data_IF_432369733339
#
_entry.id   IF_432369733339
#
_cell.length_a   1.000
_cell.length_b   1.000
_cell.length_c   1.000
_cell.angle_alpha   90.00
_cell.angle_beta   90.00
_cell.angle_gamma   90.00
#
_symmetry.space_group_name_H-M   'P 1'
#
loop_
_entity.id
_entity.type
_entity.pdbx_description
1 polymer ?
#
# COMPACT_ATOMS: atom_id res chain seq x y z
N UNK A 1 -10.86 -7.05 -1.63
CA UNK A 1 -10.43 -6.17 -2.78
C UNK A 1 -10.61 -6.97 -3.96
N UNK A 2 -9.51 -8.10 -3.88
CA UNK A 2 -9.47 -9.14 -4.83
C UNK A 2 -10.67 -9.82 -5.42
N UNK A 3 -11.74 -9.97 -4.16
CA UNK A 3 -13.45 -10.70 -4.77
C UNK A 3 -13.84 -9.16 -5.14
N UNK A 4 -13.26 -7.88 -5.30
CA UNK A 4 -14.51 -6.90 -5.36
C UNK A 4 -13.51 -5.55 -6.03
N UNK A 5 -13.31 -6.07 -7.37
CA UNK A 5 -12.01 -5.00 -8.08
C UNK A 5 -12.82 -4.29 -8.61
N UNK A 6 -13.73 -4.26 -9.08
CA UNK A 6 -14.20 -3.22 -9.53
C UNK A 6 -14.45 -1.99 -8.29
N UNK A 7 -14.97 -2.40 -6.85
CA UNK A 7 -15.10 -1.11 -6.26
C UNK A 7 -14.00 -1.24 -5.69
N UNK A 8 -12.50 -1.48 -5.51
CA UNK A 8 -11.26 -1.21 -4.98
C UNK A 8 -10.89 -0.18 -5.76
N UNK A 9 -11.14 -0.25 -7.21
CA UNK A 9 -10.93 1.36 -8.36
C UNK A 9 -12.09 2.51 -8.22
N UNK A 10 -13.48 2.17 -7.95
CA UNK A 10 -14.05 3.05 -7.97
C UNK A 10 -14.17 4.21 -6.36
N UNK A 11 -13.53 3.36 -5.32
CA UNK A 11 -13.61 3.59 -4.43
C UNK A 11 -11.51 4.11 -4.33
N UNK A 12 -10.54 3.48 -4.72
CA UNK A 12 -9.47 3.96 -4.34
C UNK A 12 -8.93 4.73 -5.26
N UNK A 13 -9.09 4.78 -6.38
CA UNK A 13 -8.84 6.00 -7.80
C UNK A 13 -9.76 6.59 -7.87
N UNK A 14 -11.08 6.34 -8.17
CA UNK A 14 -12.00 7.77 -8.37
C UNK A 14 -12.40 8.26 -7.30
N UNK A 15 -12.43 8.31 -5.92
CA UNK A 15 -12.28 8.58 -5.22
C UNK A 15 -11.11 9.66 -4.87
N UNK A 16 -9.68 8.98 -4.74
CA UNK A 16 -8.60 9.81 -4.99
C UNK A 16 -8.88 11.11 -5.86
N UNK A 17 -9.19 10.63 -7.12
CA UNK A 17 -9.10 11.50 -8.11
C UNK A 17 -9.99 12.33 -8.14
N UNK A 18 -11.41 12.66 -7.99
CA UNK A 18 -11.88 13.30 -6.86
C UNK A 18 -11.99 14.57 -6.30
N UNK A 19 -11.14 13.55 -4.92
CA UNK A 19 -10.52 14.62 -4.03
C UNK A 19 -9.60 15.66 -4.54
N UNK A 20 -8.51 14.80 -5.04
CA UNK A 20 -7.59 15.63 -5.68
C UNK A 20 -7.64 16.65 -6.42
N UNK A 21 -8.56 16.48 -7.40
CA UNK A 21 -9.38 18.01 -8.50
C UNK A 21 -10.11 18.83 -7.51
N UNK A 22 -10.94 18.09 -6.53
CA UNK A 22 -11.55 19.44 -5.82
C UNK A 22 -10.35 20.41 -4.73
N UNK A 23 -8.99 19.57 -4.67
CA UNK A 23 -8.24 20.17 -3.70
C UNK A 23 -7.38 21.32 -5.11
N UNK A 24 -7.21 20.77 -6.18
CA UNK A 24 -6.50 21.78 -6.71
C UNK A 24 -7.14 22.77 -7.53
N UNK A 25 -8.86 22.42 -7.50
CA UNK A 25 -9.53 23.47 -8.29
C UNK A 25 -9.82 24.68 -7.26
N UNK A 26 -10.13 24.61 -5.98
CA UNK A 26 -9.86 25.26 -4.68
C UNK A 26 -9.19 25.69 -4.39
N UNK A 27 -8.11 25.48 -4.68
CA UNK A 27 -6.49 25.94 -4.27
C UNK A 27 -5.78 25.63 -2.95
N UNK A 28 -6.21 24.64 -2.85
CA UNK A 28 -5.60 23.93 -0.93
C UNK A 28 -3.79 24.37 -1.33
N UNK A 29 -3.21 24.35 -0.53
CA UNK A 29 -1.77 24.51 -0.84
C UNK A 29 -1.10 23.23 -0.98
N UNK A 30 -1.61 22.16 -0.43
CA UNK A 30 -0.71 20.74 -0.76
C UNK A 30 -1.93 19.79 -0.21
N UNK A 31 -1.51 18.56 -0.96
CA UNK A 31 -2.43 17.75 -0.96
C UNK A 31 -1.40 16.34 -0.42
N UNK A 32 -1.63 15.34 1.08
CA UNK A 32 -0.68 14.51 0.42
C UNK A 32 -1.19 13.20 0.78
N UNK A 33 -1.14 12.43 -0.42
CA UNK A 33 -1.81 11.22 -0.46
C UNK A 33 -0.87 10.15 0.32
N UNK A 34 -1.37 9.13 1.02
CA UNK A 34 -1.01 8.05 2.20
C UNK A 34 -0.95 6.95 0.45
N UNK A 35 0.41 6.26 0.57
CA UNK A 35 0.74 5.17 -0.07
C UNK A 35 1.33 4.19 0.62
N UNK A 36 1.21 3.17 -0.31
CA UNK A 36 1.84 1.49 0.44
C UNK A 36 3.20 0.86 -0.55
N UNK A 37 4.03 0.74 0.31
CA UNK A 37 4.78 -0.71 -0.71
C UNK A 37 4.54 -1.60 -1.70
N UNK A 38 3.15 -1.87 -1.32
CA UNK A 38 2.51 -2.57 -2.23
C UNK A 38 2.15 -2.15 -3.60
N UNK A 39 2.27 -0.65 -3.63
CA UNK A 39 2.18 0.36 -5.21
C UNK A 39 3.02 -0.06 -5.82
N UNK A 40 4.73 -0.83 -5.28
CA UNK A 40 5.49 -1.37 -6.43
C UNK A 40 5.61 -2.39 -6.58
N UNK A 41 5.60 -2.77 -8.09
CA UNK A 41 5.41 -3.73 -8.65
C UNK A 41 4.15 -4.39 -8.23
N UNK A 42 2.82 -4.10 -8.17
CA UNK A 42 1.87 -5.05 -7.42
C UNK A 42 1.47 -6.41 -7.96
N UNK A 43 0.85 -6.93 -7.30
CA UNK A 43 0.81 -8.06 -7.56
C UNK A 43 -1.00 -8.66 -7.18
N UNK A 44 -1.50 -7.18 -6.89
CA UNK A 44 -2.99 -7.56 -6.26
C UNK A 44 -3.43 -5.96 -6.81
N UNK A 45 -4.92 -5.83 -6.66
CA UNK A 45 -5.61 -4.96 -7.10
C UNK A 45 -5.38 -3.78 -6.18
N UNK A 46 -5.69 -3.93 -4.69
CA UNK A 46 -5.05 -3.09 -3.90
C UNK A 46 -3.81 -1.86 -4.28
N UNK A 47 -2.67 -2.80 -4.31
CA UNK A 47 -1.22 -2.33 -4.34
C UNK A 47 -1.44 -1.57 -6.18
N UNK A 48 -1.81 -2.18 -7.17
CA UNK A 48 -1.88 -1.60 -8.12
C UNK A 48 -3.17 -0.60 -8.37
N UNK A 49 -4.02 -0.15 -7.43
CA UNK A 49 -5.26 0.88 -7.35
C UNK A 49 -4.32 2.17 -6.75
N UNK A 50 -3.01 1.59 -5.69
CA UNK A 50 -2.53 2.46 -5.18
C UNK A 50 -1.53 2.91 -5.92
N UNK A 51 -1.20 2.57 -7.30
CA UNK A 51 0.17 2.91 -8.11
C UNK A 51 -0.93 3.43 -8.99
N UNK A 52 -1.86 3.45 -9.18
CA UNK A 52 -2.66 4.44 -10.14
C UNK A 52 -3.08 5.99 -9.00
N UNK A 53 -3.57 6.03 -7.68
CA UNK A 53 -3.72 7.36 -6.95
C UNK A 53 -2.03 8.03 -7.28
N UNK A 54 -0.97 7.25 -7.15
CA UNK A 54 0.35 8.02 -7.38
C UNK A 54 0.50 8.36 -8.49
N UNK A 55 0.01 7.69 -9.98
CA UNK A 55 0.02 8.27 -11.45
C UNK A 55 -1.05 9.44 -11.23
N UNK A 56 -2.27 9.22 -10.39
CA UNK A 56 -3.10 10.75 -10.54
C UNK A 56 -2.54 11.72 -9.72
N UNK A 57 -2.29 11.45 -8.69
CA UNK A 57 -1.52 12.79 -8.00
C UNK A 57 -0.54 13.35 -8.85
N UNK A 58 0.15 12.81 -9.16
CA UNK A 58 1.57 13.64 -10.23
C UNK A 58 0.97 13.90 -11.41
N UNK A 59 -0.22 13.42 -12.39
CA UNK A 59 -0.61 14.48 -13.29
C UNK A 59 -1.21 15.96 -11.99
N UNK A 60 -1.65 15.59 -11.36
CA UNK A 60 -2.92 16.70 -10.74
C UNK A 60 -1.67 17.95 -10.49
N UNK A 61 -0.63 17.44 -10.12
CA UNK A 61 0.57 18.03 -9.62
C UNK A 61 0.68 19.14 -11.13
N UNK A 62 0.92 18.55 -12.44
CA UNK A 62 1.27 19.48 -12.90
C UNK A 62 -0.20 19.92 -13.84
N UNK A 63 -1.19 19.74 -13.17
CA UNK A 63 -2.75 20.47 -13.62
C UNK A 63 -2.53 21.78 -12.85
N UNK A 64 -2.78 21.83 -11.55
CA UNK A 64 -2.75 22.86 -10.53
C UNK A 64 -1.57 23.31 -10.23
N UNK A 65 -1.93 24.42 -8.91
CA UNK A 65 -1.00 25.07 -8.31
C UNK A 65 -0.76 24.34 -6.80
N UNK A 66 -1.64 23.66 -6.93
CA UNK A 66 -1.58 23.04 -5.64
C UNK A 66 -0.99 21.85 -5.46
N UNK A 67 0.60 21.64 -4.19
CA UNK A 67 1.67 20.74 -4.43
C UNK A 67 1.05 19.25 -4.20
N UNK A 68 1.29 18.31 -5.02
CA UNK A 68 0.69 17.14 -4.37
C UNK A 68 1.76 15.92 -4.46
N UNK A 69 1.84 15.00 -3.41
CA UNK A 69 2.70 14.41 -2.61
C UNK A 69 2.18 12.57 -2.63
N UNK A 70 2.90 11.85 -2.86
CA UNK A 70 2.71 10.79 -2.17
C UNK A 70 3.77 10.25 -1.05
N UNK A 71 3.31 9.62 -0.14
CA UNK A 71 4.16 9.10 0.78
C UNK A 71 3.73 7.62 0.98
N UNK A 72 4.56 6.52 0.22
CA UNK A 72 4.89 5.22 0.24
C UNK A 72 5.73 4.55 1.64
N UNK A 73 4.89 3.78 2.45
CA UNK A 73 5.25 3.08 3.75
C UNK A 73 4.68 1.67 4.06
N UNK A 74 5.60 1.19 4.34
CA UNK A 74 5.04 -0.21 5.25
C UNK A 74 4.31 -0.42 6.24
N UNK A 75 3.71 -1.58 6.67
CA UNK A 75 2.55 -1.97 7.43
C UNK A 75 3.18 -0.99 8.82
N UNK A 76 2.07 -0.83 9.70
CA UNK A 76 2.10 -0.23 10.36
C UNK A 76 1.32 -0.93 11.85
N UNK A 77 1.82 -1.15 13.07
CA UNK A 77 1.76 -1.65 14.12
C UNK A 77 0.24 -1.46 14.54
N UNK A 78 -0.43 -2.53 14.95
CA UNK A 78 -1.89 -2.40 15.70
C UNK A 78 -2.57 -1.38 14.64
N UNK A 79 -2.81 -1.56 13.33
CA UNK A 79 -3.78 -0.84 12.78
C UNK A 79 -4.98 -1.91 12.67
N UNK A 80 -5.90 -1.15 12.15
CA UNK A 80 -7.20 -1.86 11.98
C UNK A 80 -7.21 -3.19 10.93
N UNK A 81 -7.99 -4.13 11.45
CA UNK A 81 -7.82 -5.78 10.40
C UNK A 81 -6.43 -5.63 10.15
N UNK A 82 -5.17 -5.72 10.80
CA UNK A 82 -3.61 -6.03 10.59
C UNK A 82 -3.54 -7.67 11.65
N UNK A 83 -2.74 -8.08 11.31
CA UNK A 83 -2.14 -8.84 12.01
C UNK A 83 -2.06 -9.10 13.68
N UNK A 84 -1.43 -8.01 14.19
CA UNK A 84 -1.71 -7.95 15.74
C UNK A 84 -2.86 -8.18 16.39
N UNK A 85 -3.97 -7.33 15.88
CA UNK A 85 -5.24 -7.94 16.28
C UNK A 85 -5.64 -8.92 16.44
N UNK A 86 -5.62 -9.58 15.21
CA UNK A 86 -6.05 -11.10 14.90
C UNK A 86 -5.43 -11.96 16.03
N UNK A 87 -4.62 -11.89 15.98
CA UNK A 87 -3.17 -12.61 16.89
C UNK A 87 -3.96 -12.49 18.13
N UNK A 88 -3.83 -11.28 18.84
CA UNK A 88 -4.88 -10.99 20.09
C UNK A 88 -6.04 -11.74 20.42
N UNK A 89 -6.72 -11.56 19.62
CA UNK A 89 -8.22 -11.99 19.77
C UNK A 89 -8.11 -13.34 19.46
N UNK A 90 -7.54 -14.32 18.63
CA UNK A 90 -6.81 -15.91 18.52
C UNK A 90 -6.79 -16.09 19.82
N UNK A 91 -5.26 -15.34 20.54
CA UNK A 91 -5.11 -15.91 21.93
C UNK A 91 -6.06 -15.82 22.76
N UNK A 92 -6.90 -14.60 23.17
CA UNK A 92 -7.90 -14.59 23.97
C UNK A 92 -9.23 -15.72 23.79
N UNK A 93 -9.52 -15.95 22.66
CA UNK A 93 -10.39 -17.37 22.21
C UNK A 93 -9.24 -18.37 22.45
N UNK A 94 -8.72 -18.83 22.98
CA UNK A 94 -7.60 -20.06 23.26
C UNK A 94 -7.05 -20.65 22.30
N UNK A 95 -6.51 -20.06 21.01
CA UNK A 95 -5.81 -20.36 19.45
C UNK A 95 -6.73 -21.39 18.39
N UNK A 96 -6.30 -22.10 17.91
CA UNK A 96 -4.43 -21.38 17.58
C UNK A 96 -4.18 -20.32 17.10
N UNK A 97 -2.96 -19.73 17.02
CA UNK A 97 -2.19 -18.48 16.20
C UNK A 97 -2.23 -19.02 15.03
N UNK A 98 -2.82 -18.27 13.53
CA UNK A 98 -2.58 -18.74 12.53
C UNK A 98 -1.83 -17.65 11.56
N UNK A 99 -0.33 -18.09 11.49
CA UNK A 99 0.85 -17.66 10.43
C UNK A 99 0.92 -18.15 8.88
N UNK A 100 0.40 -16.91 8.23
CA UNK A 100 0.66 -17.40 7.02
C UNK A 100 1.88 -18.55 6.42
N UNK A 101 3.02 -18.36 6.79
CA UNK A 101 3.95 -18.82 6.51
C UNK A 101 5.01 -18.90 7.33
N UNK A 102 6.15 -19.88 7.54
CA UNK A 102 7.44 -20.01 8.76
C UNK A 102 8.10 -18.83 8.43
N UNK A 103 8.78 -18.46 7.25
CA UNK A 103 9.44 -17.23 6.53
C UNK A 103 9.01 -16.11 6.21
N UNK A 104 7.77 -15.43 6.40
CA UNK A 104 7.31 -14.49 6.47
C UNK A 104 7.25 -13.32 6.71
N UNK A 105 8.21 -12.14 6.28
CA UNK A 105 8.47 -11.32 6.82
C UNK A 105 7.58 -10.03 6.35
N UNK A 106 7.62 -8.80 7.58
CA UNK A 106 7.17 -7.49 7.01
C UNK A 106 7.76 -6.11 7.67
N UNK A 107 8.06 -5.58 7.05
CA UNK A 107 8.29 -4.01 7.08
C UNK A 107 6.90 -3.43 8.54
N UNK A 108 7.94 -2.96 9.44
CA UNK A 108 6.76 -2.61 10.47
C UNK A 108 7.40 -0.57 11.12
N UNK A 109 6.23 0.31 11.28
CA UNK A 109 6.64 1.02 12.33
C UNK A 109 5.44 1.41 12.62
N UNK A 110 5.66 2.27 13.91
CA UNK A 110 4.54 2.58 14.97
C UNK A 110 3.53 3.83 14.02
N UNK A 111 2.87 3.75 14.84
CA UNK A 111 1.35 4.99 14.24
C UNK A 111 2.47 6.31 14.32
N UNK A 112 2.86 6.56 15.61
CA UNK A 112 3.20 8.02 16.22
C UNK A 112 4.47 7.95 14.99
N UNK A 113 5.38 6.81 14.63
CA UNK A 113 6.59 7.60 13.95
C UNK A 113 5.72 8.02 12.39
N UNK A 114 5.21 6.65 11.80
CA UNK A 114 4.29 6.77 10.68
C UNK A 114 3.98 8.15 10.46
N UNK A 115 2.88 8.82 11.06
CA UNK A 115 2.30 9.90 10.84
C UNK A 115 3.74 11.03 11.39
N UNK A 116 4.39 11.11 12.02
CA UNK A 116 5.19 12.05 12.22
C UNK A 116 6.19 12.07 11.06
N UNK A 117 6.80 10.88 10.37
CA UNK A 117 7.41 11.38 8.95
C UNK A 117 6.35 11.64 7.89
N UNK A 118 4.96 11.30 7.42
CA UNK A 118 4.27 11.62 6.54
C UNK A 118 4.38 13.67 6.81
N UNK A 119 3.90 13.60 7.86
CA UNK A 119 3.82 15.26 8.30
C UNK A 119 5.03 15.82 7.87
N UNK A 120 6.44 15.21 8.22
CA UNK A 120 7.75 16.01 7.66
C UNK A 120 8.09 16.17 5.98
N UNK A 121 7.34 15.18 5.62
CA UNK A 121 6.92 14.50 4.05
C UNK A 121 7.12 15.62 3.25
N UNK A 122 5.43 16.00 3.73
CA UNK A 122 4.69 16.57 3.46
C UNK A 122 5.20 18.56 3.56
N UNK A 123 5.63 18.70 4.44
CA UNK A 123 7.02 19.96 4.80
C UNK A 123 7.90 20.31 3.73
N UNK A 124 8.73 19.02 3.69
CA UNK A 124 9.75 19.09 1.95
C UNK A 124 9.24 18.90 1.12
N UNK A 125 7.94 18.84 0.42
CA UNK A 125 7.23 18.56 -0.48
C UNK A 125 6.92 19.98 -1.56
N UNK A 126 7.92 19.99 -2.61
CA UNK A 126 7.47 20.85 -3.54
C UNK A 126 6.75 20.87 -4.71
N UNK A 127 6.08 19.81 -4.77
CA UNK A 127 4.89 18.90 -5.60
C UNK A 127 5.61 18.11 -6.45
N UNK A 128 4.62 16.78 -7.06
CA UNK A 128 5.17 15.64 -7.48
C UNK A 128 6.08 15.03 -7.14
N UNK A 129 6.46 15.10 -6.03
CA UNK A 129 7.53 13.98 -5.64
C UNK A 129 6.69 12.70 -5.28
N UNK A 130 7.34 11.41 -4.72
CA UNK A 130 7.03 10.01 -4.25
C UNK A 130 8.00 9.62 -3.10
N UNK A 131 7.52 9.81 -1.65
CA UNK A 131 8.33 9.85 -0.61
C UNK A 131 8.20 8.21 -0.79
N UNK A 132 9.19 8.01 -0.04
CA UNK A 132 9.45 6.57 0.57
C UNK A 132 10.16 6.62 1.79
N UNK A 133 9.56 6.27 2.71
CA UNK A 133 9.96 5.74 4.66
C UNK A 133 10.86 4.54 4.47
N UNK A 134 12.20 4.88 5.54
CA UNK A 134 13.24 3.88 5.57
C UNK A 134 12.20 3.00 7.01
N UNK A 135 11.67 1.72 6.60
CA UNK A 135 10.89 0.82 7.66
C UNK A 135 12.21 0.26 8.50
N UNK A 136 13.12 0.06 8.86
CA UNK A 136 14.43 -0.43 9.16
C UNK A 136 14.54 -2.01 8.94
N UNK A 137 14.28 -2.63 9.59
CA UNK A 137 15.05 -4.20 9.74
C UNK A 137 13.38 -4.67 9.75
N UNK A 138 13.24 -5.74 8.73
CA UNK A 138 12.33 -6.59 8.79
C UNK A 138 11.90 -7.32 9.95
N UNK A 139 10.53 -7.63 10.29
CA UNK A 139 10.09 -8.62 11.34
C UNK A 139 9.90 -9.89 10.92
N UNK A 140 10.15 -11.13 10.94
CA UNK A 140 9.27 -12.73 10.64
C UNK A 140 7.89 -12.30 11.59
N UNK A 141 6.92 -13.06 10.88
CA UNK A 141 5.40 -12.93 11.38
C UNK A 141 6.04 -13.90 12.57
N UNK A 142 5.97 -14.92 12.49
CA UNK A 142 6.48 -15.68 13.22
C UNK A 142 6.71 -15.41 14.58
N UNK A 143 7.59 -15.39 14.91
CA UNK A 143 8.34 -14.71 15.63
C UNK A 143 7.78 -13.63 16.85
N UNK A 144 6.53 -12.54 15.95
CA UNK A 144 6.03 -11.98 16.17
C UNK A 144 4.59 -12.01 16.77
N UNK A 145 4.61 -13.58 16.24
CA UNK A 145 3.15 -14.80 17.11
C UNK A 145 3.17 -14.88 18.74
N UNK A 146 4.70 -15.48 18.60
CA UNK A 146 5.35 -16.46 19.47
C UNK A 146 5.53 -15.27 20.43
N UNK A 147 6.19 -14.20 20.73
CA UNK A 147 6.12 -12.87 21.50
C UNK A 147 4.82 -12.77 22.01
N UNK A 148 3.95 -12.37 21.28
CA UNK A 148 2.46 -11.93 21.95
C UNK A 148 1.94 -12.88 22.89
N UNK A 149 2.41 -14.39 22.31
CA UNK A 149 1.51 -15.60 23.12
C UNK A 149 2.10 -15.22 24.39
N UNK A 150 4.00 -15.14 24.56
CA UNK A 150 4.46 -14.98 26.00
C UNK A 150 3.83 -13.85 26.31
N UNK A 151 3.92 -12.54 25.84
CA UNK A 151 3.67 -11.71 26.45
C UNK A 151 1.74 -11.40 27.14
N UNK A 152 1.25 -12.40 26.55
CA UNK A 152 -0.16 -13.30 26.83
C UNK A 152 -0.29 -14.09 27.93
N UNK A 153 0.88 -14.59 28.89
CA UNK A 153 1.20 -15.55 29.59
C UNK A 153 1.23 -16.79 29.69
N UNK A 154 1.22 -17.08 28.28
CA UNK A 154 1.37 -18.48 27.60
C UNK A 154 2.99 -18.69 26.95
N UNK A 155 3.05 -20.21 26.76
CA UNK A 155 3.71 -21.31 26.21
C UNK A 155 3.73 -21.05 25.08
N UNK A 156 4.47 -20.97 23.32
CA UNK A 156 3.78 -21.16 22.51
C UNK A 156 4.26 -22.23 22.01
N UNK A 157 3.50 -23.16 21.12
CA UNK A 157 3.49 -24.50 21.36
C UNK A 157 2.83 -25.43 21.88
N UNK A 158 2.76 -25.21 23.25
CA UNK A 158 2.24 -25.95 24.48
C UNK A 158 0.66 -25.45 25.12
N UNK A 159 0.82 -24.64 25.63
CA UNK A 159 -0.30 -23.44 25.70
C UNK A 159 -1.64 -23.14 24.73
N UNK A 160 -0.37 -22.40 23.32
CA UNK A 160 -1.32 -21.73 22.43
C UNK A 160 -0.46 -22.63 20.63
N UNK A 161 -1.25 -23.36 20.45
CA UNK A 161 -0.54 -23.98 19.19
C UNK A 161 -0.77 -22.26 17.86
N UNK A 162 0.58 -22.97 17.24
CA UNK A 162 0.46 -22.02 15.90
C UNK A 162 0.49 -23.02 14.44
N UNK A 163 -0.55 -22.56 13.30
CA UNK A 163 -1.08 -23.02 12.23
C UNK A 163 -0.33 -22.31 11.32
N UNK A 164 0.06 -23.09 9.96
CA UNK A 164 0.39 -22.44 8.86
C UNK A 164 -0.40 -22.62 8.04
N UNK A 165 -1.34 -21.02 7.80
CA UNK A 165 -2.59 -21.42 6.75
C UNK A 165 -1.52 -21.47 5.31
N UNK A 166 -1.05 -20.99 4.80
CA UNK A 166 -0.11 -20.83 2.95
C UNK A 166 -0.38 -19.65 2.71
N UNK A 167 -0.24 -18.92 1.66
CA UNK A 167 -0.33 -17.64 0.87
C UNK A 167 -1.60 -17.77 0.23
N UNK A 168 -2.51 -16.16 0.86
CA UNK A 168 -3.48 -16.06 0.19
C UNK A 168 -3.51 -15.43 -1.14
N UNK A 169 -4.12 -15.82 -2.17
CA UNK A 169 -4.49 -15.01 -3.44
C UNK A 169 -3.91 -12.95 -3.79
N UNK A 170 -2.62 -13.42 -4.23
CA UNK A 170 -2.41 -12.09 -4.54
C UNK A 170 -1.04 -11.07 -3.57
N UNK A 171 -1.11 -12.09 -2.44
CA UNK A 171 -0.67 -12.03 -1.10
C UNK A 171 1.15 -12.28 -1.73
N UNK A 172 2.17 -11.30 -1.55
CA UNK A 172 3.45 -11.55 -1.56
C UNK A 172 4.21 -12.56 -0.32
N UNK A 173 5.50 -13.46 -0.48
CA UNK A 173 6.21 -13.53 0.24
C UNK A 173 6.79 -12.72 0.96
N UNK A 174 7.26 -12.03 0.35
CA UNK A 174 8.43 -10.79 0.76
C UNK A 174 7.50 -9.50 -0.32
N UNK A 175 7.48 -8.43 0.73
CA UNK A 175 7.01 -7.03 0.26
C UNK A 175 8.70 -6.42 -0.48
N UNK A 176 8.27 -6.09 -1.58
CA UNK A 176 9.70 -5.19 -2.19
C UNK A 176 10.47 -3.99 -1.14
N UNK A 177 11.55 -4.38 -1.32
CA UNK A 177 12.40 -3.42 -0.32
C UNK A 177 12.48 -2.18 -0.88
N UNK A 178 11.18 -1.15 -0.32
CA UNK A 178 11.00 0.16 -0.68
C UNK A 178 12.21 0.58 -1.14
N UNK A 179 13.28 0.87 -0.72
CA UNK A 179 14.90 1.07 -0.78
C UNK A 179 15.75 0.81 -1.90
N UNK A 180 15.38 -0.05 -2.08
CA UNK A 180 15.80 -0.64 -3.83
C UNK A 180 15.27 0.20 -5.24
N UNK A 181 14.50 1.12 -4.98
CA UNK A 181 13.92 1.68 -6.09
C UNK A 181 15.37 2.66 -6.49
N UNK A 182 15.60 2.54 -8.28
CA UNK A 182 17.05 2.82 -8.57
C UNK A 182 16.70 4.43 -8.63
N UNK A 183 17.44 5.41 -8.50
CA UNK A 183 17.00 7.01 -8.80
C UNK A 183 16.79 7.11 -7.39
N UNK A 184 16.60 7.36 -6.37
CA UNK A 184 16.32 7.38 -4.75
C UNK A 184 17.35 8.95 -4.69
N UNK A 185 16.65 9.89 -4.04
CA UNK A 185 16.83 11.19 -3.74
C UNK A 185 16.83 11.43 -2.04
N UNK A 186 17.91 11.71 -1.42
CA UNK A 186 18.16 11.75 -0.21
C UNK A 186 17.44 13.25 0.10
N UNK A 187 16.40 13.09 1.52
CA UNK A 187 16.32 14.23 2.21
C UNK A 187 17.06 14.76 3.17
N UNK A 188 17.03 15.96 4.13
CA UNK A 188 17.84 15.84 5.54
C UNK A 188 17.55 15.20 5.91
N UNK A 189 16.35 14.05 6.18
CA UNK A 189 15.86 13.27 7.81
C UNK A 189 16.28 11.88 6.50
N UNK A 190 17.13 11.18 7.58
CA UNK A 190 17.56 9.82 6.71
C UNK A 190 16.17 8.84 7.02
N UNK A 191 15.87 8.92 7.43
CA UNK A 191 14.48 7.96 7.44
C UNK A 191 13.36 8.35 5.84
N UNK A 192 13.50 9.85 5.29
CA UNK A 192 12.78 9.52 4.37
C UNK A 192 13.50 10.61 3.38
N UNK A 193 13.26 9.24 1.97
CA UNK A 193 14.09 9.44 0.65
C UNK A 193 12.58 9.87 -0.62
N UNK A 194 12.94 10.69 -1.25
CA UNK A 194 12.03 10.69 -2.59
C UNK A 194 12.33 9.98 -3.86
N UNK A 195 11.84 8.77 -3.91
CA UNK A 195 11.75 7.91 -5.21
C UNK A 195 11.74 8.81 -6.81
N UNK A 196 11.88 8.09 -7.70
CA UNK A 196 11.73 8.36 -8.92
C UNK A 196 10.33 8.47 -9.05
N UNK A 197 9.63 9.53 -10.25
CA UNK A 197 8.57 9.68 -10.52
C UNK A 197 8.15 8.74 -11.54
N UNK A 198 6.87 8.52 -11.95
CA UNK A 198 6.34 7.54 -12.39
C UNK A 198 6.37 8.18 -13.83
N UNK A 199 7.32 7.78 -15.08
CA UNK A 199 6.56 8.00 -16.15
C UNK A 199 5.37 7.25 -16.88
N UNK A 200 4.31 8.59 -17.81
CA UNK A 200 3.28 7.84 -18.22
C UNK A 200 3.07 9.28 -18.74
N UNK A 201 2.24 9.32 -20.25
CA UNK A 201 1.65 9.75 -21.23
C UNK A 201 0.02 10.28 -20.20
N UNK A 202 0.20 11.48 -19.89
CA UNK A 202 -1.06 11.66 -19.31
C UNK A 202 -2.21 11.99 -20.13
N UNK A 203 -2.09 12.41 -21.14
CA UNK A 203 -3.01 12.65 -21.98
C UNK A 203 -3.88 11.17 -21.89
N UNK A 204 -2.82 10.07 -22.75
CA UNK A 204 -3.70 8.84 -22.76
C UNK A 204 -3.30 8.23 -21.22
N UNK A 205 -3.17 8.40 -19.93
CA UNK A 205 -3.65 7.97 -18.73
C UNK A 205 -4.88 8.48 -18.37
N UNK A 206 -5.54 9.91 -18.50
CA UNK A 206 -6.31 10.43 -18.42
C UNK A 206 -7.41 9.78 -19.11
N UNK A 207 -7.36 9.51 -20.62
CA UNK A 207 -8.56 8.59 -21.73
C UNK A 207 -8.64 7.31 -21.01
N UNK A 208 -7.46 6.72 -20.21
CA UNK A 208 -7.66 4.98 -19.63
C UNK A 208 -8.05 5.81 -18.50
N UNK A 209 -8.60 6.45 -17.88
CA UNK A 209 -8.81 6.62 -16.38
C UNK A 209 -10.77 7.23 -16.83
N UNK A 210 -10.89 7.46 -18.39
CA UNK A 210 -11.96 7.49 -18.37
C UNK A 210 -12.69 6.27 -18.97
N UNK A 211 -12.17 5.69 -19.53
CA UNK A 211 -12.45 4.27 -19.74
C UNK A 211 -12.85 3.17 -18.44
N UNK A 212 -11.74 3.14 -17.69
CA UNK A 212 -11.67 2.75 -16.58
C UNK A 212 -13.29 3.14 -15.70
N UNK A 213 -13.23 4.28 -15.58
CA UNK A 213 -14.61 4.40 -15.07
C UNK A 213 -15.69 3.90 -15.11
N UNK A 214 -16.18 3.67 -16.62
CA UNK A 214 -16.62 2.90 -17.28
C UNK A 214 -16.94 1.69 -17.18
N UNK A 215 -16.31 0.94 -17.06
CA UNK A 215 -16.03 -0.54 -16.82
C UNK A 215 -16.43 -0.76 -15.21
N UNK A 216 -15.69 -0.12 -14.45
CA UNK A 216 -15.96 -0.17 -13.13
C UNK A 216 -17.24 0.39 -12.68
N UNK A 217 -17.83 1.15 -13.03
CA UNK A 217 -19.62 1.27 -13.01
C UNK A 217 -20.79 0.25 -13.93
N UNK A 218 -19.57 -0.85 -14.73
CA UNK A 218 -20.46 -2.02 -15.43
C UNK A 218 -20.41 -3.29 -14.51
N UNK A 219 -19.75 -3.08 -13.78
CA UNK A 219 -19.09 -4.05 -12.73
C UNK A 219 -18.76 -5.20 -13.80
N UNK A 220 -17.71 -5.08 -14.43
CA UNK A 220 -17.39 -5.74 -15.52
C UNK A 220 -16.18 -6.70 -14.99
N UNK A 221 -16.05 -8.15 -15.50
CA UNK A 221 -15.24 -9.04 -15.56
C UNK A 221 -13.58 -8.58 -15.82
N UNK A 222 -13.50 -7.85 -16.58
CA UNK A 222 -12.05 -7.31 -17.22
C UNK A 222 -11.85 -5.98 -16.68
N UNK A 223 -12.07 -5.81 -15.63
CA UNK A 223 -11.56 -5.04 -14.61
C UNK A 223 -9.95 -5.22 -14.48
N UNK A 224 -9.88 -6.33 -14.32
CA UNK A 224 -8.08 -6.40 -13.74
C UNK A 224 -7.28 -5.87 -14.74
N UNK A 225 -7.55 -6.72 -16.24
CA UNK A 225 -7.08 -6.62 -17.38
C UNK A 225 -6.96 -4.79 -17.87
N UNK A 226 -8.27 -4.52 -17.52
CA UNK A 226 -8.60 -2.92 -18.29
C UNK A 226 -7.02 -1.92 -16.74
N UNK A 227 -6.89 -2.66 -15.23
CA UNK A 227 -6.04 -2.20 -14.44
C UNK A 227 -4.42 -2.55 -14.49
N UNK A 228 -4.16 -3.61 -15.65
CA UNK A 228 -3.35 -3.91 -16.05
C UNK A 228 -2.04 -3.31 -17.43
N UNK A 229 -3.72 -2.66 -18.47
CA UNK A 229 -2.70 -2.40 -19.01
C UNK A 229 -2.35 -0.78 -18.81
N UNK A 230 -3.05 -0.41 -17.58
CA UNK A 230 -2.80 0.56 -17.16
C UNK A 230 -1.73 1.28 -16.36
N UNK A 231 -1.37 -0.08 -15.58
CA UNK A 231 -0.33 -0.49 -14.72
C UNK A 231 0.41 -1.48 -14.95
N UNK A 232 1.17 -1.75 -16.25
CA UNK A 232 2.27 -2.94 -16.51
C UNK A 232 2.58 -3.52 -15.81
N UNK A 233 3.48 -3.19 -14.91
CA UNK A 233 4.17 -4.12 -13.76
C UNK A 233 3.07 -4.87 -13.10
N UNK A 234 1.77 -4.43 -12.88
CA UNK A 234 0.70 -5.82 -12.23
C UNK A 234 0.62 -6.28 -12.80
N UNK A 235 0.64 -7.73 -12.05
CA UNK A 235 0.63 -9.01 -12.62
C UNK A 235 -0.41 -9.84 -11.98
N UNK A 236 -1.35 -10.03 -13.16
CA UNK A 236 -2.57 -10.50 -13.05
C UNK A 236 -2.42 -12.33 -12.52
N UNK A 237 -2.50 -12.52 -11.17
CA UNK A 237 -2.44 -14.05 -11.21
C UNK A 237 -3.64 -14.95 -11.41
N UNK A 238 -3.12 -15.51 -12.56
CA UNK A 238 -4.27 -16.65 -13.18
C UNK A 238 -4.37 -17.48 -12.06
N UNK A 239 -5.44 -18.03 -11.68
CA UNK A 239 -5.55 -19.43 -11.03
C UNK A 239 -5.19 -20.61 -11.83
N UNK A 240 -3.86 -21.19 -11.90
CA UNK A 240 -3.88 -22.35 -12.30
C UNK A 240 -4.75 -23.47 -11.54
N UNK A 241 -5.48 -24.03 -12.26
CA UNK A 241 -6.46 -24.68 -12.52
C UNK A 241 -5.95 -26.06 -12.21
#
# INVERSE_FOLDING_TARGET
>A
MENSPNEAIKNNVFGTYKTARAAGKYGAKRFVLISTDKAVNPTNIMGASKRMCEMVIQMMDHRYRTEFVAVRFGNVLGSNGSVIPLFKKQIAEGGPVTVTLPDIIRYFMTIPEAVSLVLQAGAYAKGGEIFVLNMGEPVKILDLAKNLIRLSGYVPGEDIAIEFTGLRPGEKLYEEMLMDEEGMQDTPNKLIHIGKPIEFDEDEFQKQLDELYEIANRDSENIKEAVQRIVPTYVIKRDEK
#
